data_IF_299285006808
#
_entry.id   IF_299285006808
#
_cell.length_a   1.000
_cell.length_b   1.000
_cell.length_c   1.000
_cell.angle_alpha   90.00
_cell.angle_beta   90.00
_cell.angle_gamma   90.00
#
_symmetry.space_group_name_H-M   'P 1'
#
loop_
_entity.id
_entity.type
_entity.pdbx_description
1 polymer ?
#
# COMPACT_ATOMS: atom_id res chain seq x y z
N UNK A 1 16.62 -8.97 -12.04
CA UNK A 1 17.65 -7.73 -11.92
C UNK A 1 17.60 -6.91 -11.52
N UNK A 2 16.38 -5.77 -11.80
CA UNK A 2 16.22 -4.41 -11.58
C UNK A 2 17.11 -4.66 -9.84
N UNK A 3 16.41 -5.35 -8.33
CA UNK A 3 16.11 -4.99 -7.30
C UNK A 3 17.86 -5.57 -6.90
N UNK A 4 18.55 -6.16 -7.47
CA UNK A 4 20.00 -6.45 -7.30
C UNK A 4 20.58 -5.05 -7.94
N UNK A 5 20.68 -4.71 -9.28
CA UNK A 5 20.69 -3.64 -10.01
C UNK A 5 20.75 -2.03 -8.58
N UNK A 6 19.65 -2.14 -7.80
CA UNK A 6 19.65 -0.71 -7.25
C UNK A 6 20.17 -1.20 -6.06
N UNK A 7 20.42 -2.42 -5.14
CA UNK A 7 21.17 -2.56 -3.52
C UNK A 7 23.05 -1.94 -4.39
N UNK A 8 23.26 -2.85 -5.42
CA UNK A 8 24.74 -2.23 -5.89
C UNK A 8 24.82 -1.05 -6.26
N UNK A 9 24.06 -0.24 -6.54
CA UNK A 9 23.87 1.39 -6.74
C UNK A 9 25.10 2.14 -6.09
N UNK A 10 25.73 2.99 -7.03
CA UNK A 10 26.10 3.88 -5.95
C UNK A 10 25.50 4.69 -5.13
N UNK A 11 24.11 5.11 -5.43
CA UNK A 11 23.29 6.05 -4.43
C UNK A 11 22.62 4.85 -3.06
N UNK A 12 22.89 3.50 -3.25
CA UNK A 12 22.35 2.88 -2.39
C UNK A 12 23.62 2.04 -1.30
N UNK A 13 24.76 2.66 -1.96
CA UNK A 13 26.06 1.96 -1.19
C UNK A 13 26.10 3.00 0.33
N UNK A 14 25.20 4.15 0.96
CA UNK A 14 25.39 4.59 1.73
C UNK A 14 24.66 3.86 3.00
N UNK A 15 23.79 3.32 2.33
CA UNK A 15 22.95 2.69 3.20
C UNK A 15 23.16 1.15 3.44
N UNK A 16 23.97 0.84 2.85
CA UNK A 16 24.73 -0.57 2.78
C UNK A 16 25.72 -1.09 4.36
N UNK A 17 25.73 -1.55 5.05
CA UNK A 17 27.39 -1.94 6.01
C UNK A 17 28.12 -2.08 4.59
N UNK A 18 29.45 -1.28 5.41
CA UNK A 18 30.88 -1.78 4.66
C UNK A 18 31.20 -3.26 4.50
N UNK A 19 31.74 -3.34 3.20
CA UNK A 19 32.18 -4.63 2.52
C UNK A 19 30.99 -5.99 2.83
N UNK A 20 29.59 -5.77 2.80
CA UNK A 20 28.77 -6.32 2.67
C UNK A 20 28.35 -6.29 1.57
N UNK A 21 27.73 -7.36 0.72
CA UNK A 21 26.98 -7.57 -0.55
C UNK A 21 25.94 -7.98 -0.76
N UNK A 22 24.90 -7.32 -1.34
CA UNK A 22 23.60 -7.61 -1.70
C UNK A 22 23.04 -8.80 -1.29
N UNK A 23 24.08 -10.38 -1.64
CA UNK A 23 23.30 -11.62 -1.24
C UNK A 23 23.54 -12.07 -0.06
N UNK A 24 24.88 -11.40 0.86
CA UNK A 24 24.48 -11.60 1.98
C UNK A 24 23.42 -10.64 2.83
N UNK A 25 22.90 -9.78 2.53
CA UNK A 25 21.58 -8.96 3.19
C UNK A 25 20.71 -10.12 3.15
N UNK A 26 20.63 -10.66 1.72
CA UNK A 26 18.96 -11.30 1.07
C UNK A 26 19.06 -12.94 2.68
N UNK A 27 20.47 -13.45 2.70
CA UNK A 27 20.96 -14.37 3.45
C UNK A 27 20.21 -13.85 4.97
N UNK A 28 20.55 -12.92 5.26
CA UNK A 28 20.45 -12.57 6.76
C UNK A 28 19.12 -12.32 6.63
N UNK A 29 18.25 -11.45 5.76
CA UNK A 29 16.51 -11.54 6.12
C UNK A 29 16.31 -12.67 6.32
N UNK A 30 16.92 -14.10 5.09
CA UNK A 30 15.77 -15.56 5.52
C UNK A 30 16.32 -15.78 6.83
N UNK A 31 16.78 -15.54 7.44
CA UNK A 31 17.24 -15.86 8.84
C UNK A 31 15.99 -14.90 9.83
N UNK A 32 15.53 -14.23 9.72
CA UNK A 32 14.78 -13.27 10.41
C UNK A 32 13.27 -13.78 10.25
N UNK A 33 13.07 -14.38 11.78
CA UNK A 33 11.40 -14.68 11.94
C UNK A 33 10.54 -13.76 11.68
N UNK A 34 10.43 -13.25 10.08
CA UNK A 34 9.49 -12.08 9.19
C UNK A 34 7.92 -12.52 9.47
N UNK A 35 7.79 -13.76 8.91
CA UNK A 35 6.78 -14.76 9.09
C UNK A 35 6.91 -16.23 8.81
N UNK A 36 5.68 -16.79 9.11
CA UNK A 36 5.27 -18.25 9.13
C UNK A 36 5.36 -19.01 8.13
N UNK A 37 5.68 -18.14 6.51
CA UNK A 37 6.10 -19.32 5.63
C UNK A 37 7.58 -20.52 5.63
N UNK A 38 7.49 -21.49 5.35
CA UNK A 38 8.09 -22.49 5.35
C UNK A 38 10.01 -21.59 4.25
N UNK A 39 10.60 -22.15 4.86
CA UNK A 39 12.15 -21.71 3.57
C UNK A 39 12.82 -22.31 3.20
N UNK A 40 13.45 -22.08 1.66
CA UNK A 40 13.38 -22.99 0.95
C UNK A 40 15.03 -22.78 0.73
N UNK A 41 15.76 -23.69 0.55
CA UNK A 41 17.33 -23.61 0.27
C UNK A 41 17.71 -22.74 -1.08
N UNK A 42 16.29 -22.62 -2.20
CA UNK A 42 16.52 -21.88 -3.27
C UNK A 42 16.52 -20.75 -3.33
N UNK A 43 15.97 -20.01 -1.88
CA UNK A 43 15.06 -18.54 -1.69
C UNK A 43 17.04 -17.62 -1.75
N UNK A 44 18.01 -18.42 -1.49
CA UNK A 44 19.59 -17.71 -1.29
C UNK A 44 19.62 -17.38 -2.84
N UNK A 45 19.09 -17.77 -3.79
CA UNK A 45 19.30 -17.44 -5.53
C UNK A 45 18.62 -16.91 -6.25
N UNK A 46 17.30 -17.58 -5.94
CA UNK A 46 16.03 -17.48 -6.53
C UNK A 46 15.56 -16.23 -5.31
N UNK A 47 15.49 -14.84 -6.35
CA UNK A 47 14.78 -14.00 -5.64
C UNK A 47 13.02 -13.63 -5.92
N UNK A 48 12.52 -14.97 -6.36
CA UNK A 48 11.25 -15.19 -7.06
C UNK A 48 10.61 -16.14 -5.60
N UNK A 49 11.78 -16.83 -5.05
CA UNK A 49 11.68 -17.85 -4.29
C UNK A 49 11.49 -17.13 -2.86
N UNK A 50 12.52 -16.18 -2.67
CA UNK A 50 13.16 -14.95 -1.63
C UNK A 50 11.95 -14.13 -1.52
N UNK A 51 11.26 -13.55 -2.37
CA UNK A 51 10.14 -12.99 -2.02
C UNK A 51 8.80 -13.42 -1.96
N UNK A 52 8.66 -14.62 -2.16
CA UNK A 52 7.35 -15.96 -1.34
C UNK A 52 7.78 -16.09 0.20
N UNK A 53 8.98 -16.67 -0.23
CA UNK A 53 9.40 -16.99 1.39
C UNK A 53 9.17 -15.84 2.60
N UNK A 54 9.65 -14.39 2.06
CA UNK A 54 9.69 -12.93 2.93
C UNK A 54 8.34 -12.62 2.74
N UNK A 55 7.09 -12.44 2.01
CA UNK A 55 5.91 -11.57 2.40
C UNK A 55 5.74 -11.51 3.22
N UNK A 56 5.88 -10.49 3.69
CA UNK A 56 4.92 -10.02 4.88
C UNK A 56 3.78 -8.97 4.31
N UNK A 57 2.97 -8.62 5.24
CA UNK A 57 2.14 -7.34 5.41
C UNK A 57 2.90 -5.84 5.75
N UNK A 58 2.72 -4.69 4.91
CA UNK A 58 3.04 -3.81 5.05
C UNK A 58 1.78 -2.62 6.17
N UNK A 59 0.88 -3.29 5.90
CA UNK A 59 -0.22 -2.88 7.06
C UNK A 59 -0.89 -1.63 5.68
N UNK A 60 -0.72 -1.96 4.67
CA UNK A 60 -1.70 -0.43 3.64
C UNK A 60 -2.59 -1.73 3.48
N UNK A 61 -3.22 -1.73 3.44
CA UNK A 61 -3.86 -2.89 2.81
C UNK A 61 -5.45 -1.76 2.38
N UNK A 62 -6.38 -2.24 1.39
CA UNK A 62 -6.80 -1.41 0.69
C UNK A 62 -8.28 -1.74 -0.41
N UNK A 63 -8.45 -1.31 -0.82
CA UNK A 63 -9.93 -1.78 -1.79
C UNK A 63 -11.09 -2.64 -1.29
N UNK A 64 -12.17 -3.17 -2.08
CA UNK A 64 -12.77 -3.91 -1.08
C UNK A 64 -14.76 -3.08 -1.68
N UNK A 65 -14.70 -2.07 -1.77
CA UNK A 65 -15.35 -0.58 -1.89
C UNK A 65 -15.26 0.35 -3.04
N UNK A 66 -14.51 -0.16 -3.99
CA UNK A 66 -14.30 0.41 -5.21
C UNK A 66 -15.17 1.76 -5.65
N UNK A 67 -14.51 2.56 -6.06
CA UNK A 67 -14.81 4.01 -6.69
C UNK A 67 -15.45 3.84 -7.81
N UNK A 68 -16.48 3.40 -8.79
CA UNK A 68 -16.90 2.92 -10.31
C UNK A 68 -17.63 1.53 -9.88
N UNK A 69 -17.70 0.68 -8.90
CA UNK A 69 -17.91 -0.67 -8.78
C UNK A 69 -18.78 -0.54 -7.54
N UNK A 70 -18.66 -0.35 -6.50
CA UNK A 70 -19.66 -0.16 -5.18
C UNK A 70 -19.88 1.28 -5.09
N UNK A 71 -19.75 2.35 -5.17
CA UNK A 71 -19.74 3.85 -4.71
C UNK A 71 -19.35 4.33 -6.22
N UNK A 72 -20.04 5.72 -6.02
CA UNK A 72 -20.11 6.39 -7.27
C UNK A 72 -19.27 7.93 -6.99
N UNK A 73 -18.93 8.51 -7.82
CA UNK A 73 -17.95 9.57 -8.08
C UNK A 73 -18.01 10.55 -6.87
N UNK A 74 -18.87 10.62 -6.29
CA UNK A 74 -19.44 11.43 -4.96
C UNK A 74 -19.32 10.62 -3.74
N UNK A 75 -18.73 9.31 -3.38
CA UNK A 75 -18.55 7.92 -2.35
C UNK A 75 -19.86 7.22 -2.10
N UNK A 76 -21.30 8.05 -2.87
CA UNK A 76 -22.37 7.82 -2.66
C UNK A 76 -22.54 5.50 -3.35
N UNK A 77 -22.64 4.82 -2.25
CA UNK A 77 -23.35 3.60 -2.32
C UNK A 77 -24.26 3.45 -3.41
N UNK A 78 -24.00 2.59 -4.39
CA UNK A 78 -24.75 2.43 -5.51
C UNK A 78 -26.36 1.40 -5.55
N UNK A 79 -27.00 2.29 -5.96
CA UNK A 79 -28.29 2.22 -5.59
C UNK A 79 -28.55 2.20 -4.03
N UNK A 80 -28.48 2.85 -3.20
CA UNK A 80 -28.59 2.98 -1.77
C UNK A 80 -28.22 4.99 -1.74
N UNK A 81 -29.83 4.59 -0.84
CA UNK A 81 -29.70 6.37 -0.47
C UNK A 81 -29.34 6.58 0.68
N UNK A 82 -28.95 8.10 1.20
CA UNK A 82 -28.51 8.55 2.41
C UNK A 82 -27.12 7.59 3.22
N UNK A 83 -26.30 6.83 2.53
CA UNK A 83 -25.40 6.37 2.59
C UNK A 83 -23.98 6.21 1.50
N UNK A 84 -22.62 6.69 2.15
CA UNK A 84 -21.63 6.68 1.35
C UNK A 84 -20.44 5.89 2.16
N UNK A 85 -19.00 5.72 1.77
CA UNK A 85 -18.20 4.96 2.35
C UNK A 85 -17.07 5.54 1.92
N UNK A 86 -16.05 6.12 3.08
CA UNK A 86 -15.22 7.37 3.00
C UNK A 86 -13.91 6.61 3.78
N UNK A 87 -13.28 5.69 3.47
CA UNK A 87 -11.60 5.02 3.84
C UNK A 87 -11.21 4.59 2.42
N UNK A 88 -9.76 3.79 3.03
CA UNK A 88 -9.19 3.04 2.44
C UNK A 88 -9.78 1.62 1.48
N UNK A 89 -11.07 1.70 1.54
CA UNK A 89 -11.63 0.52 0.80
C UNK A 89 -11.79 0.91 -0.58
N UNK A 90 -12.29 2.56 -0.50
CA UNK A 90 -12.89 2.92 -2.10
C UNK A 90 -11.55 3.15 -2.99
N UNK A 91 -9.99 2.93 -2.78
CA UNK A 91 -9.07 2.71 -3.47
C UNK A 91 -9.09 1.40 -4.22
N UNK A 92 -8.49 2.06 -5.80
CA UNK A 92 -7.87 1.35 -6.67
C UNK A 92 -6.33 0.66 -6.44
N UNK A 93 -6.01 1.46 -6.17
CA UNK A 93 -4.57 1.68 -5.90
C UNK A 93 -4.10 2.25 -4.47
N UNK A 94 -2.97 2.36 -3.90
CA UNK A 94 -2.26 2.40 -2.74
C UNK A 94 -2.04 3.96 -2.55
N UNK A 95 -2.65 5.31 -2.45
CA UNK A 95 -2.17 6.45 -2.84
C UNK A 95 -0.73 6.79 -2.31
N UNK A 96 0.12 6.86 -2.91
CA UNK A 96 1.56 6.56 -2.37
C UNK A 96 2.26 5.49 -1.36
N UNK A 97 3.21 6.03 -1.07
CA UNK A 97 3.80 4.64 -0.18
C UNK A 97 3.19 4.77 1.00
N UNK A 98 3.51 5.41 2.20
CA UNK A 98 2.32 5.48 3.08
C UNK A 98 0.68 6.30 2.80
N UNK A 99 -0.52 6.09 3.26
CA UNK A 99 -1.33 5.89 2.87
C UNK A 99 -2.40 6.92 3.45
N UNK A 100 -1.39 6.87 4.74
CA UNK A 100 -2.42 7.68 6.24
C UNK A 100 -2.96 8.80 5.95
N UNK A 101 -1.77 9.99 5.47
CA UNK A 101 -2.18 11.27 5.52
C UNK A 101 -3.09 11.91 4.29
N UNK A 102 -3.15 10.86 3.32
CA UNK A 102 -4.21 10.62 2.02
C UNK A 102 -5.68 10.32 2.80
N UNK A 103 -5.68 9.14 3.37
CA UNK A 103 -7.00 8.90 4.01
C UNK A 103 -7.25 10.19 4.91
N UNK A 104 -6.62 10.63 6.04
CA UNK A 104 -7.04 11.85 6.54
C UNK A 104 -7.76 12.48 5.67
N UNK A 105 -7.04 13.19 4.90
CA UNK A 105 -7.32 14.36 3.92
C UNK A 105 -8.57 13.71 3.28
N UNK A 106 -8.70 12.75 2.77
CA UNK A 106 -10.04 12.27 1.98
C UNK A 106 -11.22 11.90 2.57
N UNK A 107 -11.32 11.99 4.43
CA UNK A 107 -12.25 12.21 5.06
C UNK A 107 -12.46 13.36 5.33
N UNK A 108 -11.81 14.50 5.44
CA UNK A 108 -12.19 15.81 5.40
C UNK A 108 -12.76 16.58 4.15
N UNK A 109 -11.97 16.11 3.12
CA UNK A 109 -12.32 16.15 1.86
C UNK A 109 -13.97 16.55 1.53
N UNK A 110 -14.27 15.06 1.60
CA UNK A 110 -15.69 14.47 1.51
C UNK A 110 -16.46 14.91 2.13
N UNK A 111 -16.39 15.45 4.18
CA UNK A 111 -16.72 16.20 4.79
C UNK A 111 -17.10 17.80 4.38
N UNK A 112 -16.42 18.37 3.98
CA UNK A 112 -16.56 19.46 3.46
C UNK A 112 -17.91 19.61 2.23
N UNK A 113 -16.97 18.42 1.27
CA UNK A 113 -18.37 18.68 0.43
C UNK A 113 -19.83 18.27 0.60
N UNK A 114 -19.92 17.09 1.63
CA UNK A 114 -21.29 16.98 2.06
C UNK A 114 -21.91 18.64 2.62
N UNK A 115 -21.05 19.33 3.54
CA UNK A 115 -21.88 20.47 4.21
C UNK A 115 -21.77 21.23 2.86
N UNK A 116 -21.31 21.58 1.80
CA UNK A 116 -21.34 22.84 0.79
C UNK A 116 -22.72 22.22 -0.03
N UNK A 117 -22.95 20.67 -0.42
CA UNK A 117 -24.05 20.45 -1.39
C UNK A 117 -25.40 20.63 0.06
N UNK A 118 -24.90 20.30 1.20
CA UNK A 118 -26.59 20.81 2.05
C UNK A 118 -26.90 22.03 1.98
N UNK A 119 -25.93 23.06 2.12
CA UNK A 119 -25.49 24.57 1.82
C UNK A 119 -26.32 25.07 0.75
N UNK A 120 -25.84 24.48 -0.23
CA UNK A 120 -26.38 24.32 -1.68
C UNK A 120 -27.88 24.22 -1.83
N UNK A 121 -28.18 23.03 -1.42
CA UNK A 121 -29.53 22.86 -1.13
C UNK A 121 -30.68 23.86 -0.58
N UNK A 122 -30.01 23.93 0.73
CA UNK A 122 -30.90 25.56 1.60
C UNK A 122 -31.17 26.65 0.69
N UNK A 123 -30.26 26.98 -0.22
CA UNK A 123 -30.09 28.17 -0.55
C UNK A 123 -31.11 28.09 -1.84
N UNK A 124 -31.46 26.85 -2.19
CA UNK A 124 -32.86 26.89 -3.60
C UNK A 124 -34.22 26.77 -2.69
#
# INVERSE_FOLDING_TARGET
ETVIKVINSKAFSKYMFPGVTARELLNFMLGLPTNLRPRHATSMFDLKQFCIDTVMTIWHYHGGCQVGRVVDKNYKVLGVDSLRVIDGSTFLKSPGTNPQATVMMLGRYMGQKILQERADFSGN
#
